data_IF_619929698443
#
_entry.id   IF_619929698443
#
_cell.length_a   1.000
_cell.length_b   1.000
_cell.length_c   1.000
_cell.angle_alpha   90.00
_cell.angle_beta   90.00
_cell.angle_gamma   90.00
#
_symmetry.space_group_name_H-M   'P 1'
#
loop_
_entity.id
_entity.type
_entity.pdbx_description
1 polymer ?
#
# COMPACT_ATOMS: atom_id res chain seq x y z
N UNK A 1 35.92 -26.18 -7.85
CA UNK A 1 35.22 -25.26 -7.94
C UNK A 1 33.58 -25.64 -7.21
N UNK A 2 33.06 -27.14 -7.19
CA UNK A 2 31.58 -26.92 -6.90
C UNK A 2 32.09 -27.03 -5.67
N UNK A 3 32.92 -27.47 -4.34
CA UNK A 3 33.18 -27.65 -3.07
C UNK A 3 33.03 -26.38 -2.51
N UNK A 4 33.36 -25.10 -2.96
CA UNK A 4 34.10 -23.42 -2.66
C UNK A 4 32.12 -23.23 -3.25
N UNK A 5 31.41 -23.54 -4.04
CA UNK A 5 30.19 -23.20 -4.28
C UNK A 5 28.87 -23.91 -2.89
N UNK A 6 29.34 -24.84 -2.59
CA UNK A 6 28.24 -25.55 -1.64
C UNK A 6 29.10 -24.65 -0.42
N UNK A 7 29.86 -24.38 -0.13
CA UNK A 7 29.95 -23.64 1.22
C UNK A 7 29.93 -22.28 1.62
N UNK A 8 29.84 -21.62 -0.01
CA UNK A 8 29.17 -20.53 0.04
C UNK A 8 27.72 -20.51 0.26
N UNK A 9 27.05 -21.66 -0.12
CA UNK A 9 25.73 -21.55 0.07
C UNK A 9 25.19 -22.17 1.44
N UNK A 10 26.26 -22.81 2.06
CA UNK A 10 25.96 -23.30 3.21
C UNK A 10 25.89 -21.60 4.34
N UNK A 11 27.09 -21.04 3.98
CA UNK A 11 27.13 -19.86 4.76
C UNK A 11 26.34 -18.85 4.14
N UNK A 12 25.60 -18.20 3.52
CA UNK A 12 24.26 -17.49 3.38
C UNK A 12 23.71 -18.05 4.18
N UNK A 13 23.27 -16.83 5.42
CA UNK A 13 21.59 -16.56 6.37
C UNK A 13 20.59 -17.51 5.17
N UNK A 14 19.76 -18.30 5.66
CA UNK A 14 18.44 -18.67 4.72
C UNK A 14 17.48 -17.73 5.87
N UNK A 15 17.81 -16.69 5.49
CA UNK A 15 16.22 -15.71 6.34
C UNK A 15 14.82 -16.28 5.52
N UNK A 16 14.38 -16.84 6.03
CA UNK A 16 13.14 -17.56 5.42
C UNK A 16 11.91 -16.36 6.70
N UNK A 17 11.06 -15.83 5.82
CA UNK A 17 10.47 -15.06 6.65
C UNK A 17 9.47 -15.77 7.68
N UNK A 18 9.56 -15.34 9.01
CA UNK A 18 8.85 -15.74 9.71
C UNK A 18 7.58 -15.98 9.42
N UNK A 19 6.96 -14.47 9.05
CA UNK A 19 5.75 -14.47 8.40
C UNK A 19 5.82 -13.33 7.21
N UNK A 20 4.44 -13.14 6.71
CA UNK A 20 3.99 -12.21 5.34
C UNK A 20 2.87 -11.11 6.37
N UNK A 21 3.01 -10.07 5.91
CA UNK A 21 2.56 -8.76 6.47
C UNK A 21 2.00 -8.14 4.91
N UNK A 22 0.62 -8.82 4.99
CA UNK A 22 -0.14 -7.54 3.85
C UNK A 22 -0.39 -6.15 4.35
N UNK A 23 -0.14 -5.24 3.29
CA UNK A 23 -1.17 -3.50 3.70
C UNK A 23 -1.84 -3.63 2.42
N UNK A 24 -2.86 -4.06 2.91
CA UNK A 24 -4.54 -3.73 2.04
C UNK A 24 -4.50 -1.64 1.72
N UNK A 25 -3.99 -1.22 0.70
CA UNK A 25 -4.48 0.02 1.30
C UNK A 25 -5.26 0.32 -0.69
N UNK A 26 -5.25 1.57 0.04
CA UNK A 26 -6.38 2.26 -1.26
C UNK A 26 -4.97 3.30 -2.33
N UNK A 27 -4.96 3.54 -3.26
CA UNK A 27 -3.66 4.95 -3.99
C UNK A 27 -3.93 6.29 -2.87
N UNK A 28 -2.95 6.25 -3.07
CA UNK A 28 -2.36 7.86 -1.86
C UNK A 28 -2.41 7.73 -0.49
N UNK A 29 -2.77 6.41 -0.04
CA UNK A 29 -3.35 5.97 1.49
C UNK A 29 -1.91 5.77 1.99
N UNK A 30 -1.68 6.30 3.17
CA UNK A 30 -0.90 5.76 4.20
C UNK A 30 -1.38 4.55 5.12
N UNK A 31 -0.94 3.29 5.38
CA UNK A 31 -0.86 2.26 6.13
C UNK A 31 -0.18 1.73 6.48
N UNK A 32 -0.66 1.83 8.16
CA UNK A 32 0.47 1.21 9.21
C UNK A 32 0.37 -0.24 9.65
N UNK A 33 0.86 -0.63 9.39
CA UNK A 33 1.18 -2.53 10.61
C UNK A 33 1.69 -2.28 11.48
N UNK A 34 1.46 -3.29 12.54
CA UNK A 34 3.02 -3.42 13.59
C UNK A 34 3.09 -5.13 13.58
N UNK A 35 4.19 -5.25 14.20
CA UNK A 35 4.51 -6.22 14.50
C UNK A 35 5.18 -6.34 15.51
N UNK A 36 4.24 -7.61 16.31
CA UNK A 36 4.15 -8.09 17.48
C UNK A 36 5.44 -8.91 18.06
N UNK A 37 6.70 -8.42 18.62
CA UNK A 37 7.97 -8.96 18.75
C UNK A 37 7.50 -9.07 21.05
N UNK A 38 7.77 -10.41 20.93
CA UNK A 38 8.26 -10.68 22.41
C UNK A 38 9.16 -11.45 22.65
N UNK A 39 9.64 -11.20 24.15
CA UNK A 39 10.80 -11.72 24.64
C UNK A 39 10.42 -12.68 25.28
N UNK A 40 10.53 -14.09 25.07
CA UNK A 40 10.16 -15.20 25.63
C UNK A 40 11.26 -15.39 27.17
N UNK A 41 12.20 -14.97 27.10
CA UNK A 41 12.99 -14.85 28.38
C UNK A 41 13.35 -14.45 29.05
N UNK A 42 14.44 -14.72 30.23
CA UNK A 42 14.34 -13.90 31.63
C UNK A 42 15.24 -13.07 31.13
N UNK A 43 15.93 -12.79 30.59
CA UNK A 43 17.07 -11.36 30.03
C UNK A 43 16.14 -10.50 29.31
N UNK A 44 16.89 -9.49 28.75
CA UNK A 44 16.98 -8.43 28.17
C UNK A 44 17.02 -9.10 26.79
N UNK A 45 16.32 -8.38 25.65
CA UNK A 45 16.78 -8.75 24.14
C UNK A 45 16.60 -7.27 23.70
N UNK A 46 17.67 -6.97 22.47
CA UNK A 46 17.67 -6.12 22.02
C UNK A 46 18.13 -5.90 20.36
N UNK A 47 17.47 -5.91 19.46
CA UNK A 47 17.42 -5.90 18.38
C UNK A 47 17.84 -4.33 17.06
N UNK A 48 18.20 -4.65 16.41
CA UNK A 48 18.13 -4.00 14.76
C UNK A 48 17.47 -4.44 13.86
N UNK A 49 16.47 -3.08 13.95
CA UNK A 49 15.62 -3.40 12.49
C UNK A 49 16.37 -2.96 11.33
N UNK A 50 16.44 -3.70 10.22
CA UNK A 50 16.76 -3.27 9.05
C UNK A 50 15.54 -3.40 7.95
N UNK A 51 14.91 -2.52 6.97
CA UNK A 51 14.31 -1.96 6.26
C UNK A 51 15.00 -2.68 4.78
N UNK A 52 14.52 -3.32 3.99
CA UNK A 52 14.83 -3.80 2.75
C UNK A 52 13.85 -3.72 1.71
N UNK A 53 14.34 -3.45 0.43
CA UNK A 53 13.17 -3.58 -0.32
C UNK A 53 12.54 -2.51 -0.86
N UNK A 54 11.18 -2.06 -0.84
CA UNK A 54 10.80 -1.00 -1.88
C UNK A 54 10.87 0.24 -0.77
N UNK A 55 11.30 1.89 -1.34
CA UNK A 55 10.64 2.91 -0.65
C UNK A 55 9.80 3.37 0.16
N UNK A 56 9.07 2.80 -0.48
CA UNK A 56 7.44 2.90 0.24
C UNK A 56 7.03 2.05 1.45
N UNK A 57 8.07 1.26 1.79
CA UNK A 57 7.76 0.86 3.46
C UNK A 57 8.84 1.87 3.95
N UNK A 58 8.72 2.36 5.30
CA UNK A 58 9.15 2.89 6.03
C UNK A 58 8.92 2.34 7.32
N UNK A 59 9.85 3.04 8.28
CA UNK A 59 10.08 2.59 9.82
C UNK A 59 10.53 3.55 10.22
N UNK A 60 9.98 4.11 11.65
CA UNK A 60 10.19 5.48 12.47
C UNK A 60 11.51 4.73 13.60
N UNK A 61 11.68 3.64 14.13
CA UNK A 61 12.89 3.15 14.89
C UNK A 61 13.87 2.38 14.06
N UNK A 62 14.80 2.11 14.16
CA UNK A 62 15.73 1.25 13.66
C UNK A 62 16.25 0.50 14.62
N UNK A 63 15.75 0.16 16.09
CA UNK A 63 16.20 -0.29 17.17
C UNK A 63 14.82 -0.64 18.27
N UNK A 64 14.83 -1.92 19.12
CA UNK A 64 13.72 -2.31 19.70
C UNK A 64 14.59 -3.10 20.80
N UNK A 65 13.90 -2.44 22.06
CA UNK A 65 14.66 -3.63 23.53
C UNK A 65 13.71 -3.77 23.66
N UNK A 66 13.53 -5.22 24.16
CA UNK A 66 12.01 -5.88 25.17
C UNK A 66 12.97 -6.39 26.40
N UNK A 67 12.45 -5.91 27.28
CA UNK A 67 12.39 -6.61 28.83
C UNK A 67 12.78 -7.56 29.00
N UNK A 68 12.82 -8.66 29.76
CA UNK A 68 11.88 -10.02 30.57
C UNK A 68 10.80 -10.17 30.15
N UNK A 69 10.25 -11.25 29.27
CA UNK A 69 9.00 -11.69 28.91
C UNK A 69 8.09 -10.09 28.30
N UNK A 70 8.45 -9.49 27.72
CA UNK A 70 7.60 -7.96 27.73
C UNK A 70 7.64 -7.91 26.31
N UNK A 71 6.55 -7.98 25.67
CA UNK A 71 6.17 -7.62 24.05
C UNK A 71 5.10 -6.19 23.99
N UNK A 72 6.07 -5.93 22.79
CA UNK A 72 6.16 -4.37 21.90
C UNK A 72 5.80 -4.43 20.72
N UNK A 73 5.17 -3.67 20.46
CA UNK A 73 4.60 -3.25 18.85
C UNK A 73 5.81 -2.82 18.10
N UNK A 74 6.35 -3.22 17.11
CA UNK A 74 6.83 -2.52 16.00
C UNK A 74 6.25 -2.00 14.88
N UNK A 75 5.96 -0.48 14.69
CA UNK A 75 5.38 0.02 13.46
C UNK A 75 6.02 -0.05 12.39
N UNK A 76 5.50 -0.14 11.16
CA UNK A 76 5.72 0.04 9.58
C UNK A 76 4.88 0.49 8.82
N UNK A 77 5.41 1.50 8.32
CA UNK A 77 4.35 2.07 7.50
C UNK A 77 4.69 2.19 5.77
N UNK A 78 3.46 2.05 4.73
CA UNK A 78 3.71 1.49 3.83
C UNK A 78 2.48 2.79 3.04
N UNK A 79 3.27 3.70 2.28
CA UNK A 79 2.91 4.59 1.46
C UNK A 79 2.74 4.40 0.06
N UNK A 80 1.37 3.86 -0.01
CA UNK A 80 0.94 3.48 -1.41
C UNK A 80 0.91 4.63 -2.53
N UNK A 81 1.91 4.76 -3.03
CA UNK A 81 2.22 5.80 -4.32
C UNK A 81 2.37 4.93 -5.72
N UNK A 82 2.05 3.85 -5.93
CA UNK A 82 1.58 3.45 -6.95
C UNK A 82 0.73 2.56 -7.00
N UNK A 83 0.18 2.24 -7.86
CA UNK A 83 -1.05 0.41 -7.73
C UNK A 83 -0.74 -0.33 -7.97
N UNK A 84 0.89 -0.97 -9.07
CA UNK A 84 1.16 -2.54 -8.51
C UNK A 84 1.73 -2.76 -7.39
N UNK A 85 1.63 -4.21 -7.50
CA UNK A 85 2.30 -4.64 -5.95
C UNK A 85 3.61 -4.57 -5.38
N UNK A 86 4.15 -4.26 -4.49
CA UNK A 86 5.76 -3.88 -4.15
C UNK A 86 5.76 -4.77 -2.67
N UNK A 87 7.83 -5.57 -2.71
CA UNK A 87 7.66 -6.45 -1.50
C UNK A 87 8.50 -5.40 -0.84
N UNK A 88 8.60 -5.56 0.33
CA UNK A 88 10.25 -5.75 0.88
C UNK A 88 10.19 -6.68 1.72
N UNK A 89 11.31 -6.69 3.06
CA UNK A 89 11.38 -7.24 3.93
C UNK A 89 11.95 -6.22 5.42
N UNK A 90 12.00 -7.13 6.63
CA UNK A 90 12.22 -6.25 7.59
C UNK A 90 13.02 -7.40 8.35
N UNK A 91 14.34 -7.13 8.85
CA UNK A 91 14.83 -7.79 9.29
C UNK A 91 15.25 -7.34 11.37
N UNK A 92 15.72 -8.18 11.68
CA UNK A 92 15.92 -7.71 13.08
C UNK A 92 17.26 -9.16 13.73
N UNK A 93 17.94 -8.00 14.06
CA UNK A 93 19.01 -8.75 14.29
C UNK A 93 19.38 -8.41 15.75
N UNK A 94 19.95 -9.82 16.21
CA UNK A 94 20.39 -9.08 17.99
C UNK A 94 21.07 -8.69 18.39
N UNK A 95 21.52 -7.37 19.19
CA UNK A 95 22.34 -6.70 19.70
C UNK A 95 22.87 -6.97 20.53
N UNK A 96 24.61 -7.74 20.67
CA UNK A 96 24.92 -7.84 21.62
C UNK A 96 25.56 -6.96 23.02
N UNK A 97 25.30 -5.82 22.28
CA UNK A 97 25.84 -4.56 23.22
C UNK A 97 24.94 -4.13 23.96
N UNK A 98 23.27 -4.82 23.60
CA UNK A 98 22.13 -4.31 24.53
C UNK A 98 21.84 -5.50 25.15
N UNK A 99 21.96 -7.06 24.96
CA UNK A 99 20.92 -8.08 25.17
C UNK A 99 21.79 -8.78 26.30
N UNK A 100 21.20 -9.18 27.44
CA UNK A 100 21.71 -10.01 27.83
C UNK A 100 21.84 -11.73 27.93
N UNK A 101 21.00 -11.80 26.62
CA UNK A 101 20.52 -13.06 26.03
C UNK A 101 21.10 -13.10 24.68
N UNK A 102 21.68 -13.95 23.96
CA UNK A 102 21.56 -14.11 22.65
C UNK A 102 20.74 -14.25 21.71
N UNK A 103 19.44 -13.93 21.13
CA UNK A 103 18.43 -14.08 20.54
C UNK A 103 19.02 -14.69 18.93
N UNK A 104 17.74 -15.47 18.67
CA UNK A 104 17.42 -15.54 17.17
C UNK A 104 16.75 -14.24 16.18
N UNK A 105 18.09 -14.12 14.82
CA UNK A 105 17.54 -13.05 13.57
C UNK A 105 16.16 -13.52 13.38
N UNK A 106 15.34 -12.52 13.10
CA UNK A 106 14.21 -13.10 12.55
C UNK A 106 13.99 -12.22 11.12
N UNK A 107 13.30 -12.53 10.67
CA UNK A 107 12.47 -11.94 9.24
C UNK A 107 10.88 -11.39 9.37
N UNK A 108 10.37 -10.73 8.83
CA UNK A 108 9.26 -10.64 8.42
C UNK A 108 9.17 -10.49 6.66
N UNK A 109 8.44 -10.84 5.89
CA UNK A 109 7.98 -10.11 4.38
C UNK A 109 7.38 -8.78 4.70
N UNK A 110 7.38 -8.17 3.35
CA UNK A 110 6.07 -7.03 3.53
C UNK A 110 5.52 -7.00 2.09
N UNK A 111 4.40 -6.92 1.90
CA UNK A 111 3.64 -7.58 0.77
C UNK A 111 2.23 -6.39 0.36
N UNK A 112 2.78 -5.53 -0.31
CA UNK A 112 1.54 -4.62 -0.44
C UNK A 112 0.24 -5.09 -1.23
N UNK A 113 -1.05 -4.72 -1.40
CA UNK A 113 -2.25 -5.39 -1.92
C UNK A 113 -2.87 -3.84 -2.40
N UNK A 114 -2.40 -3.04 -3.47
CA UNK A 114 -3.25 -1.59 -4.03
C UNK A 114 -4.80 -2.11 -4.63
N UNK A 115 -5.70 -2.01 -3.68
CA UNK A 115 -7.41 -2.72 -3.92
C UNK A 115 -8.49 -1.35 -4.76
N UNK A 116 -8.18 -0.89 -4.54
CA UNK A 116 -8.86 0.70 -5.01
C UNK A 116 -8.42 2.31 -5.15
N UNK A 117 -8.59 3.27 -5.79
CA UNK A 117 -8.07 4.46 -6.28
C UNK A 117 -9.30 5.12 -5.47
N UNK A 118 -9.34 6.39 -5.18
CA UNK A 118 -9.90 7.42 -4.47
C UNK A 118 -9.05 8.46 -5.16
N UNK A 119 -10.63 9.65 -5.47
CA UNK A 119 -10.52 10.78 -6.05
C UNK A 119 -9.34 11.63 -5.12
N UNK A 120 -8.41 12.54 -5.63
CA UNK A 120 -7.61 13.15 -4.95
C UNK A 120 -8.26 14.25 -4.42
N UNK A 121 -9.01 14.93 -5.71
CA UNK A 121 -9.93 15.97 -5.35
C UNK A 121 -11.41 16.61 -5.81
N UNK A 122 -12.35 16.90 -6.07
CA UNK A 122 -13.69 16.93 -6.90
C UNK A 122 -13.47 18.40 -6.94
N UNK A 123 -13.68 18.81 -8.15
CA UNK A 123 -14.28 20.36 -8.31
C UNK A 123 -15.74 20.42 -9.40
N UNK A 124 -16.38 21.46 -8.26
CA UNK A 124 -17.49 21.98 -8.76
C UNK A 124 -17.82 23.16 -9.12
N UNK A 125 -17.97 22.80 -10.72
CA UNK A 125 -18.31 24.47 -11.44
C UNK A 125 -19.35 24.38 -11.60
N UNK A 126 -19.95 25.66 -11.92
CA UNK A 126 -21.08 26.11 -12.79
C UNK A 126 -20.93 26.97 -13.80
N UNK A 127 -21.55 26.69 -14.99
CA UNK A 127 -21.05 27.80 -15.97
C UNK A 127 -23.08 27.80 -16.84
N UNK A 128 -23.30 28.78 -17.19
CA UNK A 128 -24.24 28.82 -18.05
C UNK A 128 -24.28 27.80 -19.51
N UNK A 129 -25.31 27.60 -19.86
CA UNK A 129 -25.36 27.30 -21.31
C UNK A 129 -24.33 27.74 -22.34
N UNK A 130 -23.90 26.88 -22.73
CA UNK A 130 -22.90 27.40 -24.30
C UNK A 130 -21.56 28.27 -23.66
N UNK A 131 -21.38 28.62 -22.58
CA UNK A 131 -19.95 29.51 -21.50
C UNK A 131 -18.89 27.70 -21.37
N UNK A 132 -17.61 28.23 -22.14
CA UNK A 132 -16.72 27.29 -21.90
C UNK A 132 -16.45 27.87 -20.43
N UNK A 133 -15.76 26.99 -19.39
CA UNK A 133 -15.22 26.80 -18.15
C UNK A 133 -13.83 26.02 -18.26
N UNK A 134 -12.99 26.93 -18.33
CA UNK A 134 -11.17 26.02 -17.94
C UNK A 134 -11.11 25.97 -16.31
N UNK A 135 -10.78 24.57 -16.12
CA UNK A 135 -10.19 24.12 -14.61
C UNK A 135 -8.69 24.19 -14.77
N UNK A 136 -7.81 24.66 -13.95
CA UNK A 136 -6.78 24.21 -14.10
C UNK A 136 -6.55 23.24 -12.43
N UNK A 137 -5.83 22.23 -13.05
CA UNK A 137 -5.43 20.96 -12.50
C UNK A 137 -3.78 21.61 -11.83
N UNK A 138 -3.85 21.29 -10.90
CA UNK A 138 -1.92 21.43 -9.97
C UNK A 138 -2.03 19.83 -10.12
N UNK A 139 -0.92 19.30 -10.76
CA UNK A 139 -0.98 17.54 -10.77
C UNK A 139 1.17 17.72 -9.86
N UNK A 140 1.09 17.13 -8.85
CA UNK A 140 2.24 16.80 -7.88
C UNK A 140 2.59 15.58 -8.09
N UNK A 141 4.50 15.74 -8.74
CA UNK A 141 4.69 14.38 -8.80
C UNK A 141 5.28 14.17 -7.24
N UNK A 142 5.08 12.73 -7.02
CA UNK A 142 5.48 12.30 -5.50
C UNK A 142 6.84 11.60 -5.85
N UNK A 143 7.31 11.38 -6.64
CA UNK A 143 8.50 10.45 -7.22
C UNK A 143 9.66 11.40 -6.78
N UNK A 144 10.78 11.03 -6.59
CA UNK A 144 12.00 11.63 -6.56
C UNK A 144 13.13 11.97 -7.96
N UNK A 145 12.50 11.22 -8.88
CA UNK A 145 12.87 10.75 -10.19
C UNK A 145 11.56 11.44 -11.28
N UNK A 146 12.28 11.96 -12.24
CA UNK A 146 11.10 12.53 -13.37
C UNK A 146 10.46 11.09 -14.33
N UNK A 147 9.08 11.55 -13.69
CA UNK A 147 8.04 10.94 -14.29
C UNK A 147 6.92 11.27 -15.33
N UNK A 148 6.57 10.65 -16.32
CA UNK A 148 5.49 10.75 -17.27
C UNK A 148 4.22 10.29 -16.84
N UNK A 149 3.55 11.23 -16.55
CA UNK A 149 1.64 11.03 -16.55
C UNK A 149 0.78 10.89 -17.65
N UNK A 150 0.17 9.93 -18.24
CA UNK A 150 -0.82 9.90 -19.54
C UNK A 150 -2.31 10.66 -18.58
N UNK A 151 -2.58 11.59 -19.16
CA UNK A 151 -3.96 12.16 -18.36
C UNK A 151 -5.07 11.39 -19.46
N UNK A 152 -6.14 11.12 -19.08
CA UNK A 152 -7.01 10.43 -19.49
C UNK A 152 -8.47 11.21 -18.91
N UNK A 153 -8.94 11.86 -19.85
CA UNK A 153 -10.44 12.83 -19.86
C UNK A 153 -11.57 11.43 -20.16
N UNK A 154 -12.18 11.32 -19.02
CA UNK A 154 -13.69 10.17 -18.56
C UNK A 154 -14.67 10.52 -18.77
N UNK A 155 -15.53 10.92 -19.93
CA UNK A 155 -16.72 11.93 -19.88
C UNK A 155 -18.36 10.86 -19.01
N UNK A 156 -18.57 11.21 -17.61
CA UNK A 156 -19.93 10.14 -17.08
C UNK A 156 -20.99 11.05 -17.20
N UNK A 157 -21.77 10.48 -18.12
CA UNK A 157 -23.49 11.14 -17.41
C UNK A 157 -23.88 10.80 -16.55
N UNK A 158 -24.43 11.51 -15.54
CA UNK A 158 -25.04 10.73 -14.39
C UNK A 158 -26.34 10.81 -14.68
N UNK A 159 -27.03 9.97 -14.49
CA UNK A 159 -28.04 9.17 -14.61
C UNK A 159 -29.39 10.22 -13.33
N UNK A 160 -29.88 11.39 -13.45
CA UNK A 160 -30.59 11.97 -12.33
C UNK A 160 -31.13 10.70 -12.00
N UNK A 161 -31.22 10.16 -10.81
CA UNK A 161 -31.93 9.32 -10.04
C UNK A 161 -32.96 9.78 -10.10
N UNK A 162 -34.38 10.15 -10.86
CA UNK A 162 -35.48 11.11 -10.61
C UNK A 162 -36.20 10.51 -9.02
N UNK A 163 -37.07 11.13 -8.68
CA UNK A 163 -37.75 10.88 -7.61
C UNK A 163 -38.36 9.32 -7.62
N UNK A 164 -38.19 8.48 -6.81
CA UNK A 164 -39.14 6.78 -6.54
C UNK A 164 -40.48 7.47 -6.68
N UNK A 165 -40.91 7.26 -7.55
CA UNK A 165 -42.43 6.81 -7.99
C UNK A 165 -42.69 5.23 -7.51
N UNK A 166 -43.71 5.54 -6.20
CA UNK A 166 -44.24 4.23 -5.40
C UNK A 166 -45.56 4.25 -6.59
N UNK A 167 -45.51 3.30 -7.57
CA UNK A 167 -46.57 3.18 -8.15
C UNK A 167 -46.76 1.66 -8.20
N UNK A 168 -48.03 1.09 -8.02
CA UNK A 168 -48.26 -0.28 -7.97
C UNK A 168 -48.72 -0.71 -9.46
N UNK A 169 -48.17 -2.11 -9.98
CA UNK A 169 -48.24 -2.96 -10.82
C UNK A 169 -49.07 -2.74 -12.04
N UNK A 170 -48.12 -3.37 -13.23
CA UNK A 170 -48.66 -4.45 -14.07
C UNK A 170 -47.41 -4.52 -14.40
N UNK A 171 -47.34 -6.08 -15.27
CA UNK A 171 -46.41 -6.60 -16.15
C UNK A 171 -46.89 -6.30 -17.82
N UNK A 172 -46.12 -6.02 -18.15
CA UNK A 172 -46.15 -6.14 -19.82
C UNK A 172 -44.81 -6.14 -20.03
N UNK A 173 -44.00 -7.21 -20.64
CA UNK A 173 -42.86 -7.36 -21.25
C UNK A 173 -42.82 -6.72 -22.58
N UNK A 174 -41.30 -5.83 -22.92
CA UNK A 174 -41.33 -5.39 -24.36
C UNK A 174 -39.25 -5.25 -24.22
N UNK A 175 -38.84 -6.40 -25.37
CA UNK A 175 -38.02 -6.33 -25.77
C UNK A 175 -37.38 -4.29 -26.17
N UNK A 176 -36.27 -4.24 -25.94
CA UNK A 176 -35.75 -3.22 -26.98
C UNK A 176 -34.16 -2.94 -26.64
N UNK A 177 -33.74 -3.50 -27.22
CA UNK A 177 -32.14 -2.99 -28.03
C UNK A 177 -31.24 -1.42 -27.11
N UNK A 178 -30.34 -2.12 -26.98
CA UNK A 178 -28.77 -1.27 -27.43
C UNK A 178 -29.02 0.79 -27.13
N UNK A 179 -28.01 0.75 -26.07
CA UNK A 179 -27.47 2.57 -26.33
C UNK A 179 -26.88 1.73 -25.63
N UNK A 180 -25.05 2.13 -26.67
CA UNK A 180 -23.91 2.70 -25.67
C UNK A 180 -23.82 3.74 -25.15
N UNK A 181 -23.95 4.32 -23.97
CA UNK A 181 -23.69 5.05 -23.03
C UNK A 181 -21.96 5.52 -22.45
N UNK A 182 -21.55 5.99 -22.69
CA UNK A 182 -19.59 6.55 -22.50
C UNK A 182 -20.07 7.01 -21.51
N UNK A 183 -19.56 6.45 -20.20
CA UNK A 183 -18.73 7.27 -19.11
C UNK A 183 -17.44 7.35 -18.95
N UNK A 184 -17.57 9.09 -18.04
CA UNK A 184 -15.57 9.30 -18.38
C UNK A 184 -15.13 9.82 -16.87
N UNK A 185 -14.35 9.07 -16.20
CA UNK A 185 -13.86 9.57 -14.69
C UNK A 185 -12.32 9.42 -15.15
N UNK A 186 -11.93 10.60 -14.05
CA UNK A 186 -10.40 11.08 -14.53
C UNK A 186 -9.95 10.48 -13.76
N UNK A 187 -9.20 9.37 -14.03
CA UNK A 187 -8.10 8.49 -13.84
C UNK A 187 -6.47 9.25 -14.43
N UNK A 188 -5.64 9.75 -13.39
CA UNK A 188 -4.34 10.05 -13.56
C UNK A 188 -3.26 8.59 -12.95
N UNK A 189 -2.87 7.77 -13.99
CA UNK A 189 -1.92 6.84 -13.92
C UNK A 189 -0.14 7.21 -14.10
N UNK A 190 0.15 7.07 -13.12
CA UNK A 190 1.92 6.88 -13.59
C UNK A 190 2.36 5.81 -14.94
N UNK A 191 3.07 6.12 -15.28
CA UNK A 191 3.46 4.92 -16.79
C UNK A 191 4.23 4.25 -15.97
#
# INVERSE_FOLDING_TARGET
MIFLAVQLFQTLPHYLPKAEIEFPAVLGDTVTKTIELTNPSGGVISYWAKLDGSKDFKMDMDTITLESKQTASFPIHYISRISAPVTGKVLFTNRSDGSTVQAASMVFGLKSNVHSRRSVQTIEKRTPLYEPVIIDLEVMNPFSTDVTFHVQLQQGIKKDKGPAQKGKGSKQSLQNRNNRGSSLSGVLAPA
#
